data_IF_213513103563
#
_entry.id   IF_213513103563
#
_cell.length_a   1.000
_cell.length_b   1.000
_cell.length_c   1.000
_cell.angle_alpha   90.00
_cell.angle_beta   90.00
_cell.angle_gamma   90.00
#
_symmetry.space_group_name_H-M   'P 1'
#
loop_
_entity.id
_entity.type
_entity.pdbx_description
1 polymer ?
#
# COMPACT_ATOMS: atom_id res chain seq x y z
N UNK A 1 12.19 -4.43 -13.96
CA UNK A 1 12.15 -4.20 -12.59
C UNK A 1 11.28 -5.41 -12.92
N UNK A 2 11.04 -6.54 -11.80
CA UNK A 2 10.92 -7.86 -11.72
C UNK A 2 10.45 -7.72 -10.14
N UNK A 3 10.15 -8.93 -9.33
CA UNK A 3 10.32 -9.10 -7.85
C UNK A 3 10.78 -8.81 -7.08
N UNK A 4 10.61 -8.31 -5.71
CA UNK A 4 11.46 -8.29 -4.65
C UNK A 4 10.67 -7.12 -3.89
N UNK A 5 11.67 -6.88 -3.03
CA UNK A 5 11.09 -6.14 -1.65
C UNK A 5 11.52 -4.78 -1.59
N UNK A 6 12.38 -3.99 -2.50
CA UNK A 6 13.19 -2.07 -2.97
C UNK A 6 11.87 -2.14 -3.60
N UNK A 7 12.00 -0.59 -3.08
CA UNK A 7 10.87 0.65 -3.68
C UNK A 7 10.44 0.74 -4.99
N UNK A 8 11.13 -0.16 -5.98
CA UNK A 8 11.22 0.23 -7.78
C UNK A 8 10.74 -1.86 -7.44
N UNK A 9 10.43 -2.07 -6.95
CA UNK A 9 10.13 -3.92 -7.07
C UNK A 9 8.65 -4.02 -6.46
N UNK A 10 8.04 -5.10 -6.43
CA UNK A 10 6.58 -5.84 -5.96
C UNK A 10 6.94 -6.91 -5.59
N UNK A 11 5.91 -7.57 -4.90
CA UNK A 11 6.01 -9.18 -4.82
C UNK A 11 4.60 -9.45 -4.49
N UNK A 12 4.09 -10.06 -5.91
CA UNK A 12 2.81 -10.45 -5.82
C UNK A 12 1.36 -9.60 -5.96
N UNK A 13 1.99 -7.92 -6.57
CA UNK A 13 0.79 -6.93 -6.12
C UNK A 13 -0.75 -7.83 -6.06
N UNK A 14 -1.63 -6.98 -5.78
CA UNK A 14 -3.11 -7.21 -5.85
C UNK A 14 -3.95 -6.21 -6.21
N UNK A 15 -4.55 -5.17 -5.47
CA UNK A 15 -5.15 -4.06 -6.12
C UNK A 15 -4.21 -3.13 -6.69
N UNK A 16 -4.62 -2.26 -7.35
CA UNK A 16 -3.70 -1.10 -8.10
C UNK A 16 -5.41 -0.16 -8.03
N UNK A 17 -4.80 0.86 -7.36
CA UNK A 17 -5.79 2.36 -7.65
C UNK A 17 -4.98 3.74 -7.58
N UNK A 18 -5.42 4.24 -8.77
CA UNK A 18 -4.83 5.59 -9.37
C UNK A 18 -5.59 6.86 -8.42
N UNK A 19 -5.31 7.57 -7.72
CA UNK A 19 -5.52 9.08 -7.30
C UNK A 19 -5.62 10.23 -8.06
N UNK A 20 -6.47 11.17 -8.15
CA UNK A 20 -6.31 12.25 -8.91
C UNK A 20 -5.56 12.81 -9.48
N UNK A 21 -4.08 12.52 -8.77
CA UNK A 21 -2.75 13.13 -8.63
C UNK A 21 -1.69 12.13 -9.82
N UNK A 22 -2.41 11.37 -10.57
CA UNK A 22 -1.90 10.19 -11.40
C UNK A 22 -1.11 9.59 -10.35
N UNK A 23 -0.96 9.53 -9.23
CA UNK A 23 -0.06 8.87 -8.31
C UNK A 23 -1.04 7.04 -8.46
N UNK A 24 -0.04 5.82 -8.51
CA UNK A 24 -0.74 5.00 -8.60
C UNK A 24 -0.27 4.53 -6.96
N UNK A 25 -1.39 3.82 -6.26
CA UNK A 25 -1.02 2.72 -5.13
C UNK A 25 -1.23 1.49 -5.28
N UNK A 26 -0.41 0.47 -4.76
CA UNK A 26 -0.69 -0.88 -4.77
C UNK A 26 -0.76 -1.59 -3.49
N UNK A 27 -1.43 -2.13 -3.48
CA UNK A 27 -1.52 -3.61 -2.52
C UNK A 27 -0.27 -4.37 -2.85
N UNK A 28 1.06 -4.50 -1.96
CA UNK A 28 2.20 -5.49 -2.46
C UNK A 28 2.24 -6.39 -1.48
N UNK A 29 1.20 -7.47 -1.45
CA UNK A 29 0.94 -8.66 -0.50
C UNK A 29 2.03 -9.35 -0.04
N UNK A 30 3.56 -9.49 -0.81
CA UNK A 30 4.07 -10.60 0.21
C UNK A 30 5.41 -9.92 0.99
N UNK A 31 5.02 -8.33 0.38
CA UNK A 31 5.77 -6.77 1.10
C UNK A 31 5.01 -6.78 2.33
N UNK A 32 3.59 -6.90 2.15
CA UNK A 32 3.28 -6.43 3.92
C UNK A 32 2.87 -4.64 3.97
N UNK A 33 2.89 -4.35 2.66
CA UNK A 33 2.70 -2.88 2.49
C UNK A 33 1.46 -2.82 1.33
N UNK A 34 1.35 -1.10 1.38
CA UNK A 34 0.79 -0.39 0.35
C UNK A 34 2.50 0.81 0.06
N UNK A 35 2.33 0.43 -0.79
CA UNK A 35 2.87 1.67 -1.71
C UNK A 35 2.74 2.46 -2.81
N UNK A 36 3.04 4.14 -2.64
CA UNK A 36 2.45 4.49 -3.73
C UNK A 36 4.00 5.23 -4.60
N UNK A 37 3.52 5.03 -6.12
CA UNK A 37 4.21 5.88 -6.94
C UNK A 37 3.37 6.96 -7.69
N UNK A 38 4.53 8.26 -7.60
CA UNK A 38 3.75 9.34 -7.72
C UNK A 38 4.25 9.40 -8.99
N UNK A 39 3.42 10.20 -10.34
CA UNK A 39 3.55 10.02 -11.60
C UNK A 39 4.84 10.84 -12.32
N UNK A 40 5.59 9.99 -12.85
CA UNK A 40 7.12 10.14 -13.37
C UNK A 40 7.95 9.33 -12.25
N UNK A 41 8.07 9.23 -11.02
CA UNK A 41 8.55 8.51 -10.01
C UNK A 41 9.59 6.92 -11.10
N UNK A 42 10.29 6.19 -10.84
CA UNK A 42 10.76 5.10 -10.56
C UNK A 42 10.98 4.50 -9.79
N UNK A 43 10.91 4.69 -8.72
CA UNK A 43 10.80 4.19 -7.40
C UNK A 43 9.51 4.58 -6.44
N UNK A 44 8.93 4.03 -5.46
CA UNK A 44 7.55 4.36 -4.90
C UNK A 44 7.93 4.50 -3.35
N UNK A 45 7.13 5.16 -2.32
CA UNK A 45 7.02 4.73 -1.18
C UNK A 45 6.36 4.39 -0.52
N UNK A 46 6.80 4.04 0.95
CA UNK A 46 5.57 3.03 1.63
C UNK A 46 4.99 3.92 2.35
N UNK A 47 3.61 3.90 1.74
CA UNK A 47 2.86 4.63 3.21
C UNK A 47 1.49 3.95 3.91
N UNK A 48 1.69 2.87 4.11
CA UNK A 48 0.88 1.92 4.90
C UNK A 48 1.92 0.74 5.22
N UNK A 49 2.31 0.26 6.27
CA UNK A 49 2.77 -0.45 6.27
C UNK A 49 4.60 -1.09 6.20
N UNK A 50 5.16 -1.77 5.86
CA UNK A 50 6.76 -1.83 5.35
C UNK A 50 7.54 -2.04 6.44
N UNK A 51 6.65 -2.45 8.20
CA UNK A 51 7.27 -2.86 9.33
C UNK A 51 7.22 -3.62 9.45
N UNK A 52 7.26 -4.93 8.84
CA UNK A 52 7.47 -6.51 8.87
C UNK A 52 5.81 -6.78 9.12
N UNK A 53 5.75 -8.05 8.48
CA UNK A 53 4.69 -8.58 8.60
C UNK A 53 4.14 -8.32 10.35
N UNK A 54 2.96 -8.07 10.38
CA UNK A 54 2.12 -8.74 12.05
C UNK A 54 0.74 -8.15 12.41
N UNK A 55 0.96 -7.35 13.32
CA UNK A 55 -0.77 -7.18 13.85
C UNK A 55 -0.25 -5.84 14.76
N UNK A 56 0.28 -5.09 14.61
CA UNK A 56 0.36 -3.96 15.38
C UNK A 56 -0.33 -2.98 14.32
N UNK A 57 -0.41 -1.68 14.76
CA UNK A 57 -1.19 -0.67 14.10
C UNK A 57 -0.29 0.27 12.84
N UNK A 58 0.81 -0.45 13.07
CA UNK A 58 1.89 0.56 11.85
C UNK A 58 2.59 -1.07 11.10
N UNK A 59 2.02 -2.22 11.11
CA UNK A 59 1.93 -3.55 10.52
C UNK A 59 0.83 -3.89 9.81
N UNK A 60 1.33 -4.54 8.65
CA UNK A 60 0.67 -5.57 7.80
C UNK A 60 0.07 -6.74 7.44
N UNK A 61 -0.72 -7.88 7.19
CA UNK A 61 -0.77 -8.85 7.04
C UNK A 61 -0.85 -9.41 5.77
N UNK A 62 -0.65 -9.25 4.76
CA UNK A 62 -0.90 -9.90 3.39
C UNK A 62 -2.26 -8.63 3.21
N UNK A 63 -2.00 -7.97 2.69
CA UNK A 63 -2.77 -7.02 2.59
C UNK A 63 -3.63 -7.01 0.73
N UNK A 64 -4.35 -7.33 0.49
CA UNK A 64 -5.28 -7.23 -0.65
C UNK A 64 -6.07 -6.60 -1.44
N UNK A 65 -6.60 -5.46 -0.73
CA UNK A 65 -7.06 -4.41 -1.30
C UNK A 65 -7.07 -3.14 -0.64
N UNK A 66 -7.53 -1.66 -1.27
CA UNK A 66 -7.33 -0.58 -0.57
C UNK A 66 -8.43 -0.06 -1.53
N UNK A 67 -9.17 1.39 -0.74
CA UNK A 67 -10.01 2.08 -1.40
C UNK A 67 -9.51 3.56 0.01
N UNK A 68 -10.07 4.67 -1.25
CA UNK A 68 -9.82 6.02 -0.39
C UNK A 68 -11.40 6.47 -0.27
N UNK A 69 -11.48 7.40 0.82
CA UNK A 69 -12.54 8.19 1.08
C UNK A 69 -12.46 9.70 0.40
N UNK A 70 -13.15 10.43 0.26
CA UNK A 70 -13.24 12.02 -0.15
C UNK A 70 -11.97 13.08 0.49
N UNK A 71 -11.61 12.38 1.68
CA UNK A 71 -10.69 12.79 2.74
C UNK A 71 -9.71 12.20 2.72
N UNK A 72 -9.63 11.39 1.63
CA UNK A 72 -8.33 10.69 1.07
C UNK A 72 -7.52 10.09 2.83
N UNK A 73 -8.04 9.63 3.41
CA UNK A 73 -8.23 8.09 4.20
C UNK A 73 -8.09 7.01 3.57
N UNK A 74 -7.17 6.11 3.60
CA UNK A 74 -7.14 4.88 2.77
C UNK A 74 -7.77 3.62 3.90
N UNK A 75 -8.64 3.03 3.18
CA UNK A 75 -9.05 1.59 3.90
C UNK A 75 -8.01 0.87 3.24
N UNK A 76 -7.94 -0.39 3.99
CA UNK A 76 -7.06 -1.36 3.93
C UNK A 76 -7.41 -2.42 4.30
N UNK A 77 -7.91 -3.40 3.47
CA UNK A 77 -7.88 -5.35 3.85
C UNK A 77 -6.79 -5.65 4.16
N UNK A 78 -6.32 -5.55 5.67
CA UNK A 78 -5.49 -6.61 6.19
C UNK A 78 -6.11 -7.99 6.28
N UNK A 79 -5.85 -8.56 5.55
CA UNK A 79 -6.80 -10.04 5.19
C UNK A 79 -6.36 -10.81 6.03
N UNK A 80 -5.04 -11.34 6.02
CA UNK A 80 -4.62 -12.64 7.41
C UNK A 80 -5.02 -11.92 8.65
N UNK A 81 -4.45 -10.84 9.08
CA UNK A 81 -5.30 -10.06 10.32
C UNK A 81 -6.48 -10.14 10.43
N UNK A 82 -7.41 -10.51 9.39
CA UNK A 82 -8.82 -10.06 9.27
C UNK A 82 -9.62 -8.91 9.98
N UNK A 83 -9.05 -7.46 9.77
CA UNK A 83 -9.36 -6.94 9.87
C UNK A 83 -9.36 -5.51 8.66
N UNK A 84 -9.94 -4.33 8.81
CA UNK A 84 -9.70 -3.39 8.11
C UNK A 84 -8.91 -2.19 9.04
N UNK A 85 -7.85 -1.71 7.93
CA UNK A 85 -7.17 -0.70 9.12
C UNK A 85 -7.60 1.02 7.88
N UNK A 86 -7.86 2.13 8.81
CA UNK A 86 -7.88 3.43 7.99
C UNK A 86 -6.56 3.92 8.49
N UNK A 87 -6.10 4.65 7.58
CA UNK A 87 -4.48 5.77 7.53
C UNK A 87 -5.27 7.01 6.84
N UNK A 88 -4.71 7.86 7.59
CA UNK A 88 -4.64 9.39 6.95
C UNK A 88 -3.83 9.40 5.68
N UNK A 89 -3.85 9.32 4.61
CA UNK A 89 -2.54 9.87 3.75
C UNK A 89 -2.06 11.24 3.62
N UNK A 90 -1.08 12.11 3.72
CA UNK A 90 -0.79 13.01 3.04
C UNK A 90 -0.70 12.77 1.48
N UNK A 91 -1.29 13.75 1.04
CA UNK A 91 -1.19 13.52 -0.90
C UNK A 91 0.20 14.54 -0.85
N UNK A 92 0.40 15.57 -0.35
CA UNK A 92 1.38 16.86 -0.31
C UNK A 92 3.27 16.13 -0.41
#
# INVERSE_FOLDING_TARGET
QGSGAGLNQLTFPRRVIVDQFDSVYVADRHNHRIIRWVKGSVEGSVVVGGNGQGKESNQLDTPEDLSFDEEYNVYVSDAENRRVQTFAVDLN
#
